data_IF_249055377631
#
_entry.id   IF_249055377631
#
_cell.length_a   1.000
_cell.length_b   1.000
_cell.length_c   1.000
_cell.angle_alpha   90.00
_cell.angle_beta   90.00
_cell.angle_gamma   90.00
#
_symmetry.space_group_name_H-M   'P 1'
#
loop_
_entity.id
_entity.type
_entity.pdbx_description
1 polymer ?
#
# COMPACT_ATOMS: atom_id res chain seq x y z
N UNK A 1 14.18 6.31 -26.37
CA UNK A 1 13.52 7.59 -26.20
C UNK A 1 14.23 8.19 -25.35
N UNK A 2 14.49 9.52 -25.87
CA UNK A 2 16.01 10.07 -25.29
C UNK A 2 15.51 11.11 -23.97
N UNK A 3 16.58 11.44 -22.71
CA UNK A 3 16.68 12.24 -22.23
C UNK A 3 16.06 12.96 -21.01
N UNK A 4 16.70 12.19 -19.42
CA UNK A 4 16.16 12.90 -18.12
C UNK A 4 17.42 13.92 -18.14
N UNK A 5 17.25 15.08 -18.46
CA UNK A 5 18.10 16.56 -17.96
C UNK A 5 17.15 17.18 -17.98
N UNK A 6 16.56 17.64 -17.09
CA UNK A 6 16.13 19.28 -16.73
C UNK A 6 16.25 19.44 -15.00
N UNK A 7 17.59 19.76 -14.12
CA UNK A 7 17.90 20.14 -12.91
C UNK A 7 17.41 21.82 -13.72
N UNK A 8 16.31 22.00 -13.00
CA UNK A 8 15.35 23.66 -13.20
C UNK A 8 16.18 24.22 -11.83
N UNK A 9 17.21 24.91 -11.81
CA UNK A 9 17.40 25.88 -10.49
C UNK A 9 16.32 27.11 -10.83
N UNK A 10 15.56 27.25 -9.28
CA UNK A 10 15.21 28.51 -8.80
C UNK A 10 14.28 29.30 -9.37
N UNK A 11 12.79 28.79 -8.43
CA UNK A 11 11.93 29.90 -8.46
C UNK A 11 11.24 29.46 -6.73
N UNK A 12 11.18 30.50 -6.34
CA UNK A 12 10.01 29.99 -5.29
C UNK A 12 8.97 28.88 -5.00
N UNK A 13 9.06 27.75 -5.11
CA UNK A 13 7.93 27.24 -5.59
C UNK A 13 8.45 25.76 -5.75
N UNK A 14 9.42 25.69 -5.93
CA UNK A 14 9.97 23.56 -6.18
C UNK A 14 10.01 23.02 -4.96
N UNK A 15 9.47 21.78 -5.02
CA UNK A 15 9.80 20.81 -4.31
C UNK A 15 10.49 19.58 -4.65
N UNK A 16 11.00 18.90 -3.94
CA UNK A 16 11.59 18.15 -4.06
C UNK A 16 11.51 16.38 -3.64
N UNK A 17 11.30 15.45 -4.43
CA UNK A 17 11.06 14.73 -3.85
C UNK A 17 11.27 13.43 -4.05
N UNK A 18 11.48 12.14 -3.92
CA UNK A 18 11.94 10.39 -4.36
C UNK A 18 11.05 10.19 -4.70
N UNK A 19 11.01 9.71 -6.25
CA UNK A 19 9.98 8.87 -6.66
C UNK A 19 10.46 7.39 -7.04
N UNK A 20 9.93 6.23 -7.11
CA UNK A 20 10.37 5.23 -7.26
C UNK A 20 9.50 5.09 -8.81
N UNK A 21 10.70 4.09 -9.60
CA UNK A 21 10.72 4.00 -10.93
C UNK A 21 9.58 2.91 -11.45
N UNK A 22 8.72 2.79 -10.35
CA UNK A 22 7.39 2.29 -10.99
C UNK A 22 6.53 3.11 -11.20
N UNK A 23 5.73 3.01 -12.17
CA UNK A 23 4.43 4.14 -12.59
C UNK A 23 3.49 4.83 -11.51
N UNK A 24 3.83 4.26 -10.22
CA UNK A 24 2.95 4.03 -9.23
C UNK A 24 3.18 5.51 -8.53
N UNK A 25 2.16 6.02 -7.49
CA UNK A 25 2.32 7.40 -6.78
C UNK A 25 3.19 6.69 -5.14
N UNK A 26 4.34 6.28 -5.63
CA UNK A 26 5.26 5.89 -4.60
C UNK A 26 6.85 6.90 -4.73
N UNK A 27 6.44 7.59 -3.06
CA UNK A 27 7.33 8.48 -2.38
C UNK A 27 8.26 8.18 -1.34
N UNK A 28 9.52 9.12 -1.59
CA UNK A 28 10.41 8.19 -0.17
C UNK A 28 9.85 8.74 1.12
N UNK A 29 9.95 8.11 2.22
CA UNK A 29 9.40 8.34 3.56
C UNK A 29 10.05 9.31 3.97
N UNK A 30 9.17 10.82 4.47
CA UNK A 30 9.63 11.88 5.38
C UNK A 30 10.29 12.08 6.06
N UNK A 31 11.10 10.78 6.82
CA UNK A 31 12.06 10.65 7.62
C UNK A 31 13.57 10.16 6.87
N UNK A 32 13.42 9.60 5.78
CA UNK A 32 14.46 9.21 4.90
C UNK A 32 15.01 10.48 4.35
N UNK A 33 13.68 11.19 3.75
CA UNK A 33 14.62 12.50 3.22
C UNK A 33 15.52 12.97 4.05
N UNK A 34 14.68 13.54 5.44
CA UNK A 34 15.33 14.71 6.56
C UNK A 34 16.69 13.79 6.46
N UNK A 35 16.90 12.67 6.95
CA UNK A 35 18.01 11.90 7.08
C UNK A 35 19.06 11.99 5.73
N UNK A 36 18.59 11.98 4.62
CA UNK A 36 19.38 12.36 3.50
C UNK A 36 19.57 13.89 3.32
N UNK A 37 19.00 15.15 3.44
CA UNK A 37 19.16 16.35 3.68
C UNK A 37 20.00 16.38 4.79
N UNK A 38 20.37 15.99 5.55
CA UNK A 38 21.45 16.28 6.62
C UNK A 38 22.31 15.70 5.95
N UNK A 39 22.58 14.90 5.47
CA UNK A 39 24.18 14.17 5.01
C UNK A 39 24.60 15.57 4.15
N UNK A 40 23.76 15.41 2.91
CA UNK A 40 24.34 16.21 1.34
C UNK A 40 24.09 18.18 1.85
N UNK A 41 23.27 18.47 3.10
CA UNK A 41 22.63 19.75 3.46
C UNK A 41 21.75 20.32 2.50
N UNK A 42 22.01 20.39 1.33
CA UNK A 42 20.96 20.66 0.51
C UNK A 42 19.82 20.22 -0.24
N UNK A 43 19.11 20.55 -0.91
CA UNK A 43 18.21 19.85 -2.24
C UNK A 43 19.34 19.58 -3.72
N UNK A 44 19.99 20.37 -3.39
CA UNK A 44 21.39 20.99 -5.07
C UNK A 44 22.30 19.74 -4.66
N UNK A 45 22.44 19.38 -3.53
CA UNK A 45 23.38 18.33 -3.37
C UNK A 45 22.94 16.86 -3.29
N UNK A 46 21.55 16.53 -3.34
CA UNK A 46 21.18 15.14 -3.33
C UNK A 46 21.50 14.35 -4.00
N UNK A 47 21.91 13.22 -3.93
CA UNK A 47 22.11 12.00 -5.31
C UNK A 47 20.96 11.98 -6.14
N UNK A 48 21.22 11.99 -7.57
CA UNK A 48 19.83 11.93 -8.78
C UNK A 48 19.20 10.62 -8.56
N UNK A 49 19.47 9.58 -7.78
CA UNK A 49 19.61 8.04 -7.74
C UNK A 49 19.82 7.58 -6.15
N UNK A 50 18.88 6.86 -5.48
CA UNK A 50 19.33 6.20 -4.56
C UNK A 50 18.75 4.68 -4.69
N UNK A 51 19.85 3.67 -4.31
CA UNK A 51 19.43 2.30 -4.35
C UNK A 51 19.77 1.77 -2.77
N UNK A 52 18.48 1.21 -2.26
CA UNK A 52 18.73 0.85 -0.78
C UNK A 52 17.64 -0.09 -0.59
N UNK A 53 17.68 -1.57 0.30
CA UNK A 53 16.98 -1.65 0.46
C UNK A 53 14.93 -1.46 1.46
N UNK A 54 14.22 -1.60 0.52
CA UNK A 54 12.56 -1.46 1.31
C UNK A 54 12.68 -2.18 2.66
N UNK A 55 12.22 -0.93 3.66
CA UNK A 55 12.16 -1.85 5.06
C UNK A 55 10.39 -2.06 5.06
N UNK A 56 9.81 -0.93 4.63
CA UNK A 56 8.68 -1.16 4.68
C UNK A 56 7.94 0.26 3.66
N UNK A 57 6.35 -0.66 3.48
CA UNK A 57 5.60 0.16 2.70
C UNK A 57 4.54 0.75 2.94
N UNK A 58 4.18 2.22 3.21
CA UNK A 58 3.05 2.72 4.33
C UNK A 58 2.09 3.30 2.83
N UNK A 59 0.97 3.02 3.04
CA UNK A 59 -0.16 3.29 1.89
C UNK A 59 -0.86 4.24 2.39
N UNK A 60 -1.48 4.97 1.68
CA UNK A 60 -2.28 6.56 2.15
C UNK A 60 -3.43 7.14 1.08
N UNK A 61 -4.17 7.65 1.61
CA UNK A 61 -5.28 8.11 1.08
C UNK A 61 -4.89 9.48 0.82
N UNK A 62 -5.11 10.86 -0.37
CA UNK A 62 -4.41 12.06 -0.04
C UNK A 62 -5.81 12.68 0.77
N UNK A 63 -5.46 12.72 1.80
CA UNK A 63 -6.73 14.19 2.58
C UNK A 63 -6.19 15.22 2.31
N UNK A 64 -7.57 16.14 2.76
CA UNK A 64 -7.23 17.62 2.87
C UNK A 64 -6.01 18.14 3.72
N UNK A 65 -5.73 17.88 5.02
CA UNK A 65 -4.71 17.95 6.11
C UNK A 65 -3.50 17.13 5.22
N UNK A 66 -3.30 16.09 4.44
CA UNK A 66 -2.15 15.59 3.94
C UNK A 66 -1.70 16.61 2.93
N UNK A 67 -2.87 16.99 2.18
CA UNK A 67 -2.29 17.48 0.98
C UNK A 67 -1.94 19.37 1.47
N UNK A 68 -1.80 19.85 2.82
CA UNK A 68 -1.73 20.83 3.83
C UNK A 68 -0.07 20.76 4.06
N UNK A 69 -0.03 19.37 5.05
CA UNK A 69 1.21 19.41 5.06
C UNK A 69 2.23 18.73 4.69
N UNK A 70 2.10 18.01 3.39
CA UNK A 70 3.10 17.45 2.66
C UNK A 70 3.15 18.07 1.24
N UNK A 71 3.63 19.18 1.07
CA UNK A 71 3.43 20.18 0.28
C UNK A 71 4.17 19.66 -1.34
N UNK A 72 5.30 18.45 -1.41
CA UNK A 72 5.90 17.66 -2.35
C UNK A 72 5.15 17.06 -3.29
N UNK A 73 4.03 16.34 -2.31
CA UNK A 73 3.10 15.81 -2.71
C UNK A 73 1.30 15.77 -3.23
N UNK A 74 1.53 17.35 -2.98
CA UNK A 74 0.13 18.25 -2.97
C UNK A 74 -0.34 18.34 -4.72
N UNK A 75 0.49 18.22 -5.61
CA UNK A 75 0.06 17.91 -7.04
C UNK A 75 -0.93 16.62 -7.12
N UNK A 76 -0.80 15.33 -6.52
CA UNK A 76 -1.81 14.30 -6.29
C UNK A 76 -2.90 15.36 -6.14
N UNK A 77 -4.26 14.68 -6.84
CA UNK A 77 -5.81 14.75 -6.58
C UNK A 77 -6.29 14.49 -5.08
N UNK A 78 -6.93 14.98 -4.58
CA UNK A 78 -7.75 14.68 -3.81
C UNK A 78 -8.30 13.10 -3.73
N UNK A 79 -8.24 12.49 -3.05
CA UNK A 79 -8.43 10.84 -2.89
C UNK A 79 -8.04 10.29 -3.46
N UNK A 80 -6.70 10.39 -3.99
CA UNK A 80 -5.71 9.73 -4.41
C UNK A 80 -4.82 8.67 -3.80
N UNK A 81 -5.01 7.72 -4.21
CA UNK A 81 -3.84 6.54 -3.63
C UNK A 81 -2.26 6.90 -3.98
N UNK A 82 -1.17 7.29 -2.56
CA UNK A 82 0.21 7.06 -2.34
C UNK A 82 0.56 6.39 -1.31
N UNK A 83 1.96 6.06 -2.07
CA UNK A 83 2.85 5.31 -0.99
C UNK A 83 3.89 6.04 -0.18
N UNK A 84 4.36 5.88 1.10
CA UNK A 84 5.86 6.11 1.96
C UNK A 84 6.37 5.00 2.00
N UNK A 85 7.92 5.04 1.20
CA UNK A 85 8.46 3.96 1.06
C UNK A 85 9.67 4.35 2.23
N UNK A 86 9.71 3.74 3.02
CA UNK A 86 10.83 3.57 4.26
C UNK A 86 12.02 2.70 3.71
N UNK A 87 13.04 2.93 3.75
CA UNK A 87 14.51 2.50 2.67
C UNK A 87 15.27 2.14 4.05
N UNK A 88 16.31 1.46 3.99
CA UNK A 88 17.72 1.37 5.05
C UNK A 88 18.48 2.71 4.77
N UNK A 89 18.52 3.34 5.66
CA UNK A 89 19.33 4.65 5.45
C UNK A 89 21.18 4.37 6.03
N UNK A 90 21.03 3.18 6.95
CA UNK A 90 22.53 2.27 7.01
C UNK A 90 23.79 2.73 6.20
N UNK A 91 23.79 2.06 4.91
CA UNK A 91 24.23 2.21 4.04
C UNK A 91 24.08 3.39 2.97
N UNK A 92 23.24 4.38 3.33
CA UNK A 92 23.31 5.66 2.30
C UNK A 92 23.59 7.00 3.22
N UNK A 93 23.98 6.77 4.05
CA UNK A 93 24.43 7.86 4.76
C UNK A 93 25.79 7.57 5.85
N UNK A 94 26.45 8.64 5.88
CA UNK A 94 27.66 8.48 7.37
C UNK A 94 27.21 7.96 8.47
N UNK A 95 28.16 7.33 9.65
CA UNK A 95 27.59 6.99 10.64
C UNK A 95 27.45 8.05 11.65
N UNK A 96 28.13 8.96 11.44
CA UNK A 96 27.35 10.31 12.57
C UNK A 96 26.03 10.63 12.08
N UNK A 97 25.49 10.98 10.85
CA UNK A 97 24.09 10.98 10.29
C UNK A 97 23.38 9.86 11.12
N UNK A 98 23.30 8.67 10.67
CA UNK A 98 22.76 7.67 10.93
C UNK A 98 22.82 7.83 12.36
N UNK A 99 23.57 7.95 13.31
CA UNK A 99 23.28 8.28 15.17
C UNK A 99 23.06 9.39 15.54
N UNK A 100 23.00 10.48 14.80
CA UNK A 100 21.51 11.65 14.63
C UNK A 100 20.59 11.49 14.45
N UNK A 101 20.11 10.69 13.93
CA UNK A 101 18.56 10.37 13.73
C UNK A 101 18.27 8.62 14.00
N UNK A 102 19.14 8.28 15.00
CA UNK A 102 19.19 6.79 15.61
C UNK A 102 17.59 6.88 16.13
N UNK A 103 17.39 7.53 17.38
CA UNK A 103 15.89 7.58 18.25
C UNK A 103 15.10 7.85 17.26
N UNK A 104 14.85 7.77 16.08
CA UNK A 104 13.66 8.44 15.40
C UNK A 104 13.49 6.92 14.02
N UNK A 105 14.74 6.75 13.97
CA UNK A 105 14.54 5.43 13.24
C UNK A 105 14.10 4.34 14.06
N UNK A 106 15.03 4.35 15.32
CA UNK A 106 14.58 2.74 16.41
C UNK A 106 13.04 3.09 16.24
N UNK A 107 12.34 4.47 16.63
CA UNK A 107 10.97 5.18 16.49
C UNK A 107 10.32 4.31 15.45
N UNK A 108 10.36 4.25 14.58
CA UNK A 108 10.11 3.96 13.03
C UNK A 108 10.12 2.45 13.38
N UNK A 109 10.90 2.04 13.46
CA UNK A 109 11.26 -0.11 13.44
C UNK A 109 10.47 -0.56 14.71
N UNK A 110 10.31 0.15 15.60
CA UNK A 110 9.46 -0.48 16.76
C UNK A 110 7.79 -0.09 16.58
N UNK A 111 7.62 1.19 15.71
CA UNK A 111 6.30 1.01 15.19
C UNK A 111 5.56 0.09 14.14
N UNK A 112 6.85 -0.20 13.16
CA UNK A 112 6.71 -1.34 11.89
C UNK A 112 6.82 -3.18 13.11
N UNK A 113 7.49 -2.92 14.00
CA UNK A 113 7.69 -4.35 15.07
C UNK A 113 5.74 -4.31 15.68
N UNK A 114 5.58 -3.72 16.44
CA UNK A 114 4.29 -3.90 16.74
C UNK A 114 3.12 -3.75 15.84
N UNK A 115 2.78 -3.10 14.59
CA UNK A 115 1.94 -3.52 13.40
C UNK A 115 2.15 -5.03 13.38
N UNK A 116 3.62 -5.41 13.45
CA UNK A 116 3.38 -6.69 12.31
C UNK A 116 3.30 -8.01 13.62
N UNK A 117 3.58 -7.62 14.85
CA UNK A 117 2.96 -8.30 15.70
C UNK A 117 1.38 -8.46 16.08
N UNK A 118 0.73 -7.10 16.05
CA UNK A 118 -0.71 -7.31 15.88
C UNK A 118 -1.56 -8.06 14.68
N UNK A 119 -0.87 -7.57 13.93
CA UNK A 119 -1.72 -8.06 12.56
C UNK A 119 -1.29 -9.73 12.39
N UNK A 120 -0.42 -10.29 12.78
CA UNK A 120 -0.29 -11.71 12.86
C UNK A 120 -1.30 -12.15 14.40
N UNK A 121 -1.39 -11.92 15.14
CA UNK A 121 -2.51 -11.68 16.95
C UNK A 121 -3.81 -11.58 15.67
N UNK A 122 -3.92 -11.04 14.48
CA UNK A 122 -5.58 -10.94 14.51
C UNK A 122 -5.47 -12.04 13.03
N UNK A 123 -4.31 -12.13 12.39
CA UNK A 123 -4.56 -13.41 11.65
C UNK A 123 -5.22 -14.86 12.63
N UNK A 124 -3.99 -15.09 13.02
CA UNK A 124 -4.53 -16.12 14.06
C UNK A 124 -5.44 -16.62 14.65
N UNK A 125 -6.34 -15.67 15.14
CA UNK A 125 -7.59 -15.82 15.36
C UNK A 125 -8.70 -15.58 14.44
N UNK A 126 -8.53 -15.10 13.49
CA UNK A 126 -9.43 -15.08 12.06
C UNK A 126 -9.35 -16.55 11.96
N UNK A 127 -8.02 -17.44 11.74
CA UNK A 127 -8.16 -18.91 11.13
C UNK A 127 -9.19 -19.53 12.56
N UNK A 128 -8.48 -19.22 13.76
CA UNK A 128 -8.85 -20.00 14.48
C UNK A 128 -10.75 -19.97 14.68
N UNK A 129 -10.91 -18.80 14.25
CA UNK A 129 -12.50 -18.60 13.96
C UNK A 129 -13.14 -19.28 12.86
N UNK A 130 -12.50 -19.32 12.13
CA UNK A 130 -13.08 -20.20 10.50
C UNK A 130 -12.94 -21.47 10.81
N UNK A 131 -11.55 -22.28 11.20
CA UNK A 131 -11.57 -23.26 11.93
C UNK A 131 -12.77 -24.24 12.70
N UNK A 132 -13.08 -22.91 13.82
CA UNK A 132 -14.19 -23.85 14.13
C UNK A 132 -15.74 -23.25 13.74
N UNK A 133 -15.85 -22.20 12.54
CA UNK A 133 -17.03 -22.37 11.55
C UNK A 133 -17.19 -23.76 11.59
N UNK A 134 -15.75 -23.93 9.91
CA UNK A 134 -15.72 -25.14 10.04
C UNK A 134 -16.08 -26.74 10.23
N UNK A 135 -16.11 -26.99 11.76
CA UNK A 135 -16.00 -27.71 12.57
C UNK A 135 -17.35 -27.94 12.66
N UNK A 136 -18.04 -26.54 13.11
CA UNK A 136 -19.32 -26.62 13.38
C UNK A 136 -20.27 -27.06 12.30
N UNK A 137 -20.11 -26.66 11.19
CA UNK A 137 -20.69 -26.93 9.84
C UNK A 137 -20.80 -28.52 9.29
N UNK A 138 -19.61 -28.49 9.69
CA UNK A 138 -19.24 -30.41 9.45
C UNK A 138 -19.91 -31.48 10.94
N UNK A 139 -19.88 -30.93 12.02
CA UNK A 139 -20.50 -31.32 13.21
C UNK A 139 -22.08 -31.57 12.87
N UNK A 140 -22.43 -30.12 13.05
CA UNK A 140 -24.06 -30.43 12.57
C UNK A 140 -24.74 -30.58 10.86
N UNK A 141 -23.92 -31.84 10.66
CA UNK A 141 -24.39 -32.19 9.64
C UNK A 141 -25.08 -31.42 8.64
N UNK A 142 -25.11 -29.64 8.23
CA UNK A 142 -25.50 -28.83 7.58
C UNK A 142 -25.88 -29.28 6.37
N UNK A 143 -26.49 -29.99 5.59
CA UNK A 143 -26.85 -29.97 4.01
C UNK A 143 -27.20 -28.96 3.52
N UNK A 144 -26.42 -28.53 2.58
CA UNK A 144 -25.80 -27.35 1.75
C UNK A 144 -26.43 -27.82 0.43
N UNK A 145 -27.91 -27.41 -0.06
CA UNK A 145 -28.19 -27.51 -1.19
C UNK A 145 -27.37 -27.10 -2.34
N UNK A 146 -26.18 -27.31 -2.91
CA UNK A 146 -24.92 -26.67 -4.44
C UNK A 146 -26.20 -27.78 -5.38
N UNK A 147 -26.93 -26.41 -6.25
CA UNK A 147 -27.56 -26.54 -7.25
C UNK A 147 -26.80 -25.48 -8.21
N UNK A 148 -26.39 -26.20 -9.56
CA UNK A 148 -26.16 -25.34 -10.40
C UNK A 148 -27.68 -25.21 -11.15
N UNK A 149 -27.90 -23.43 -11.28
CA UNK A 149 -29.26 -22.85 -11.56
C UNK A 149 -28.66 -23.79 -13.40
N UNK A 150 -28.03 -23.71 -13.86
CA UNK A 150 -27.85 -24.16 -15.18
C UNK A 150 -27.97 -26.19 -15.59
N UNK A 151 -28.30 -27.02 -15.90
CA UNK A 151 -28.32 -28.37 -16.59
C UNK A 151 -27.02 -28.32 -16.86
N UNK A 152 -26.32 -27.60 -16.92
CA UNK A 152 -24.38 -27.86 -17.44
C UNK A 152 -23.98 -27.16 -16.52
N UNK A 153 -22.84 -28.03 -16.11
CA UNK A 153 -21.59 -27.28 -15.39
C UNK A 153 -21.25 -26.22 -15.83
N UNK A 154 -21.14 -24.89 -15.39
CA UNK A 154 -20.17 -24.16 -16.47
C UNK A 154 -18.91 -24.70 -16.56
N UNK A 155 -18.48 -24.59 -17.58
CA UNK A 155 -16.85 -24.58 -17.78
C UNK A 155 -16.23 -23.26 -17.52
N UNK A 156 -15.28 -23.20 -16.70
CA UNK A 156 -14.60 -21.95 -16.75
C UNK A 156 -13.73 -21.82 -17.88
N UNK A 157 -14.63 -21.17 -18.83
CA UNK A 157 -13.34 -20.74 -19.97
C UNK A 157 -12.47 -19.33 -19.87
N UNK A 158 -11.14 -19.69 -19.85
CA UNK A 158 -10.34 -18.81 -19.07
C UNK A 158 -10.06 -17.32 -19.96
N UNK A 159 -10.42 -17.68 -20.83
CA UNK A 159 -10.24 -16.82 -22.62
C UNK A 159 -11.54 -15.97 -22.93
N UNK A 160 -12.49 -16.15 -21.90
CA UNK A 160 -13.87 -15.00 -22.05
C UNK A 160 -14.42 -14.41 -20.95
N UNK A 161 -13.65 -13.14 -21.30
CA UNK A 161 -13.93 -11.74 -20.05
C UNK A 161 -15.31 -12.01 -19.66
N UNK A 162 -15.23 -11.49 -18.32
CA UNK A 162 -16.58 -11.75 -17.72
C UNK A 162 -17.69 -10.62 -18.13
N UNK A 163 -18.40 -11.34 -19.00
CA UNK A 163 -19.31 -10.44 -19.25
C UNK A 163 -20.35 -10.14 -18.12
N UNK A 164 -20.80 -8.58 -17.92
CA UNK A 164 -21.61 -8.11 -16.68
C UNK A 164 -23.18 -8.92 -16.34
N UNK A 165 -23.18 -9.98 -16.36
CA UNK A 165 -24.55 -10.62 -16.65
C UNK A 165 -24.48 -12.30 -15.79
N UNK A 166 -23.62 -11.98 -15.02
CA UNK A 166 -23.81 -12.98 -13.65
C UNK A 166 -25.01 -12.89 -12.79
N UNK A 167 -25.68 -13.10 -12.78
CA UNK A 167 -26.88 -12.91 -11.82
C UNK A 167 -26.16 -14.42 -10.12
N UNK A 168 -26.60 -13.55 -9.06
CA UNK A 168 -26.32 -15.00 -8.14
C UNK A 168 -27.66 -14.68 -7.66
N UNK A 169 -28.15 -16.04 -6.68
CA UNK A 169 -29.21 -16.14 -6.03
C UNK A 169 -28.93 -16.35 -3.79
N UNK A 170 -29.33 -15.41 -3.24
CA UNK A 170 -29.37 -15.87 -1.75
C UNK A 170 -30.58 -15.70 -1.45
N UNK A 171 -31.19 -16.73 -0.72
CA UNK A 171 -32.53 -17.16 0.11
C UNK A 171 -33.41 -16.88 -1.14
N UNK A 172 -33.42 -16.90 -2.25
CA UNK A 172 -34.62 -16.76 -3.24
C UNK A 172 -34.87 -15.31 -4.28
N UNK A 173 -33.64 -14.22 -4.13
CA UNK A 173 -33.58 -13.22 -4.51
C UNK A 173 -32.29 -13.03 -5.27
N UNK A 174 -32.40 -12.29 -6.46
CA UNK A 174 -31.57 -12.57 -7.37
C UNK A 174 -30.93 -10.90 -7.29
N UNK A 175 -29.53 -11.48 -7.01
CA UNK A 175 -28.62 -10.03 -6.89
C UNK A 175 -27.45 -9.92 -8.01
N UNK A 176 -27.56 -8.59 -8.38
CA UNK A 176 -26.17 -8.08 -9.49
C UNK A 176 -25.74 -6.71 -8.96
N UNK A 177 -24.29 -6.72 -8.67
CA UNK A 177 -23.38 -6.28 -8.51
C UNK A 177 -23.39 -5.16 -6.65
N UNK A 178 -24.05 -6.40 -6.13
CA UNK A 178 -24.00 -5.65 -4.89
C UNK A 178 -25.12 -5.07 -4.36
N UNK A 179 -26.38 -5.02 -5.09
CA UNK A 179 -27.46 -4.20 -4.74
C UNK A 179 -28.52 -5.24 -5.03
N UNK A 180 -29.17 -4.91 -3.70
CA UNK A 180 -30.43 -6.15 -3.74
C UNK A 180 -31.82 -5.16 -4.13
N UNK A 181 -32.80 -5.54 -5.57
CA UNK A 181 -33.41 -5.09 -5.81
C UNK A 181 -34.90 -5.51 -5.56
N UNK A 182 -35.63 -4.78 -4.78
CA UNK A 182 -36.92 -5.30 -3.99
C UNK A 182 -37.57 -6.14 -4.62
#
# INVERSE_FOLDING_TARGET
RQKYEKIVKESKGNYYFYQLDDETNSFLDPLCMRVLLKEYGSYDNLPLNISSKILEIEEFNMTEHLRAKNKPISHLGISAEFKFIEVDMSHLVSYKTYEHFEKQIRSKENIRKRRREKEKKYMEKAKLIDEKKHEYYLKNNISVNINSKSRHIPVWDAEKTINDDTWFTLDGKEIKNGKINQ
#
